data_IF_619915358727
#
_entry.id   IF_619915358727
#
_cell.length_a   1.000
_cell.length_b   1.000
_cell.length_c   1.000
_cell.angle_alpha   90.00
_cell.angle_beta   90.00
_cell.angle_gamma   90.00
#
_symmetry.space_group_name_H-M   'P 1'
#
loop_
_entity.id
_entity.type
_entity.pdbx_description
1 polymer ?
#
# COMPACT_ATOMS: atom_id res chain seq x y z
N UNK A 1 21.33 -0.87 16.90
CA UNK A 1 22.11 -0.30 15.70
C UNK A 1 21.23 1.10 15.81
N UNK A 2 22.05 2.09 15.78
CA UNK A 2 22.11 3.71 15.28
C UNK A 2 20.50 3.86 14.40
N UNK A 3 20.68 3.00 13.30
CA UNK A 3 19.86 2.83 12.61
C UNK A 3 18.06 2.24 12.83
N UNK A 4 17.75 1.54 13.74
CA UNK A 4 16.78 1.34 14.44
C UNK A 4 15.94 2.02 15.23
N UNK A 5 16.65 3.31 15.65
CA UNK A 5 16.55 4.22 16.31
C UNK A 5 15.72 5.61 15.55
N UNK A 6 16.01 5.64 14.27
CA UNK A 6 15.42 6.79 13.29
C UNK A 6 14.49 6.30 12.12
N UNK A 7 14.39 5.23 12.28
CA UNK A 7 13.19 4.32 11.49
C UNK A 7 12.45 3.60 12.36
N UNK A 8 12.57 3.52 13.68
CA UNK A 8 11.59 3.31 14.84
C UNK A 8 10.57 4.65 15.21
N UNK A 9 11.22 5.62 15.25
CA UNK A 9 10.30 7.01 15.32
C UNK A 9 9.19 7.46 14.33
N UNK A 10 9.88 6.89 13.28
CA UNK A 10 8.78 6.92 11.78
C UNK A 10 7.49 6.17 11.97
N UNK A 11 8.19 5.12 12.67
CA UNK A 11 7.36 3.41 13.18
C UNK A 11 6.37 4.05 14.03
N UNK A 12 6.74 4.72 15.02
CA UNK A 12 5.57 5.60 16.04
C UNK A 12 4.33 6.02 15.50
N UNK A 13 4.89 7.16 14.55
CA UNK A 13 4.35 8.48 13.97
C UNK A 13 3.14 7.32 13.37
N UNK A 14 3.54 6.28 12.79
CA UNK A 14 2.22 5.82 11.58
C UNK A 14 1.40 5.11 12.50
N UNK A 15 1.34 5.01 14.19
CA UNK A 15 0.53 4.59 15.21
C UNK A 15 -0.58 5.31 15.54
N UNK A 16 -0.68 6.43 14.75
CA UNK A 16 -1.69 7.18 14.69
C UNK A 16 -2.81 6.43 14.51
N UNK A 17 -3.72 6.55 14.83
CA UNK A 17 -5.51 5.93 14.79
C UNK A 17 -6.10 5.84 13.70
N UNK A 18 -6.64 4.47 12.76
CA UNK A 18 -7.47 4.61 11.88
C UNK A 18 -6.38 3.98 10.47
N UNK A 19 -6.58 3.58 9.56
CA UNK A 19 -6.37 2.90 8.10
C UNK A 19 -5.52 3.88 7.58
N UNK A 20 -5.33 5.16 7.67
CA UNK A 20 -4.51 5.87 6.94
C UNK A 20 -3.05 5.15 6.77
N UNK A 21 -2.57 5.43 5.29
CA UNK A 21 -0.91 4.81 5.66
C UNK A 21 -0.11 6.18 4.84
N UNK A 22 0.66 6.37 5.27
CA UNK A 22 1.72 7.32 4.82
C UNK A 22 3.45 6.79 4.80
N UNK A 23 4.22 7.21 3.65
CA UNK A 23 5.54 6.75 3.95
C UNK A 23 6.12 7.55 3.30
N UNK A 24 5.87 9.08 3.14
CA UNK A 24 6.25 10.26 3.41
C UNK A 24 7.18 10.93 4.23
N UNK A 25 7.32 10.36 5.34
CA UNK A 25 8.08 10.55 6.55
C UNK A 25 9.16 8.82 7.03
N UNK A 26 9.06 8.24 5.88
CA UNK A 26 10.00 7.06 6.03
C UNK A 26 10.96 7.50 4.66
N UNK A 27 10.38 7.70 3.37
CA UNK A 27 11.23 7.84 2.51
C UNK A 27 12.50 9.23 2.78
N UNK A 28 11.59 10.15 3.86
CA UNK A 28 12.98 11.33 4.34
C UNK A 28 13.55 10.69 4.89
N UNK A 29 13.40 9.94 5.94
CA UNK A 29 14.26 9.30 6.63
C UNK A 29 15.60 8.58 6.21
N UNK A 30 14.66 7.99 5.14
CA UNK A 30 15.60 7.10 4.62
C UNK A 30 16.90 7.55 3.51
N UNK A 31 16.34 8.83 2.74
CA UNK A 31 17.28 9.96 2.03
C UNK A 31 18.47 10.45 2.80
N UNK A 32 17.83 10.87 4.18
CA UNK A 32 18.76 11.58 5.29
C UNK A 32 19.71 10.30 5.86
N UNK A 33 19.66 9.14 5.87
CA UNK A 33 20.20 8.16 6.17
C UNK A 33 21.38 7.57 5.48
N UNK A 34 20.88 7.46 3.93
CA UNK A 34 21.59 6.95 2.93
C UNK A 34 22.27 8.00 2.51
N UNK A 35 22.65 9.65 3.05
CA UNK A 35 23.64 10.30 2.49
C UNK A 35 24.98 10.45 3.38
N UNK A 36 24.49 9.59 5.20
CA UNK A 36 25.82 8.97 5.73
C UNK A 36 26.00 8.17 5.23
N UNK A 37 25.64 6.63 4.99
CA UNK A 37 26.36 5.47 4.75
C UNK A 37 27.45 5.28 4.23
N UNK A 38 29.03 4.65 4.09
CA UNK A 38 29.93 4.90 3.99
C UNK A 38 30.72 2.88 3.22
N UNK A 39 29.71 2.53 3.65
CA UNK A 39 29.91 0.97 3.54
C UNK A 39 28.77 0.53 2.71
N UNK A 40 29.17 -0.32 1.77
CA UNK A 40 28.10 -1.27 0.80
C UNK A 40 27.51 -2.14 1.91
N UNK A 41 27.85 -2.79 2.64
CA UNK A 41 27.46 -3.61 3.96
C UNK A 41 26.04 -2.87 4.90
N UNK A 42 26.29 -1.27 5.05
CA UNK A 42 25.72 -0.18 5.84
C UNK A 42 24.45 -0.27 4.77
N UNK A 43 24.47 -0.49 3.39
CA UNK A 43 23.57 -0.27 2.36
C UNK A 43 22.84 -1.37 2.35
N UNK A 44 23.15 -2.33 2.27
CA UNK A 44 22.36 -3.52 2.83
C UNK A 44 21.59 -3.96 4.08
N UNK A 45 21.86 -3.20 5.23
CA UNK A 45 21.73 -3.63 6.32
C UNK A 45 20.12 -2.36 6.46
N UNK A 46 20.34 -0.86 5.66
CA UNK A 46 19.23 -0.31 5.03
C UNK A 46 18.16 -0.54 4.64
N UNK A 47 18.52 -1.30 3.48
CA UNK A 47 17.55 -2.05 2.88
C UNK A 47 16.48 -2.61 3.51
N UNK A 48 17.61 -4.26 4.40
CA UNK A 48 16.70 -4.89 5.29
C UNK A 48 15.73 -4.43 6.28
N UNK A 49 16.43 -2.83 7.00
CA UNK A 49 15.74 -2.34 7.94
C UNK A 49 14.44 -1.80 7.43
N UNK A 50 14.69 -1.41 6.12
CA UNK A 50 13.59 -0.37 5.74
C UNK A 50 12.51 -1.48 5.06
N UNK A 51 12.65 -2.31 4.52
CA UNK A 51 12.08 -3.66 4.00
C UNK A 51 10.94 -4.23 5.73
N UNK A 52 11.77 -4.51 6.29
CA UNK A 52 10.93 -5.02 7.73
C UNK A 52 10.23 -3.82 7.86
N UNK A 53 10.57 -2.47 8.48
CA UNK A 53 9.64 -1.39 8.90
C UNK A 53 8.18 -1.62 7.64
N UNK A 54 8.27 -1.42 6.70
CA UNK A 54 7.37 -1.35 5.51
C UNK A 54 6.50 -2.54 5.92
N UNK A 55 6.99 -4.14 6.15
CA UNK A 55 6.44 -4.84 6.48
C UNK A 55 5.50 -4.47 7.79
N UNK A 56 5.65 -4.30 9.28
CA UNK A 56 5.15 -4.04 10.55
C UNK A 56 4.64 -3.01 10.49
N UNK A 57 4.18 -1.94 9.71
CA UNK A 57 3.62 -0.72 9.27
C UNK A 57 2.26 -1.63 8.45
N UNK A 58 2.71 -2.27 7.67
CA UNK A 58 1.39 -3.05 6.64
C UNK A 58 0.36 -3.99 7.43
N UNK A 59 1.24 -4.87 8.73
CA UNK A 59 0.66 -5.50 9.42
C UNK A 59 -0.28 -4.89 10.46
N UNK A 60 0.09 -3.84 10.85
CA UNK A 60 -0.45 -2.96 12.19
C UNK A 60 -1.77 -2.43 11.56
N UNK A 61 -1.73 -1.55 10.42
CA UNK A 61 -2.47 -1.06 9.54
C UNK A 61 -3.76 -2.07 8.84
N UNK A 62 -3.26 -3.24 8.41
CA UNK A 62 -4.01 -4.05 8.20
C UNK A 62 -4.46 -4.79 9.42
N UNK A 63 -4.51 -5.06 10.02
CA UNK A 63 -5.14 -5.10 11.71
C UNK A 63 -5.85 -4.09 11.97
N UNK A 64 -6.10 -3.18 11.90
CA UNK A 64 -6.75 -1.97 12.10
C UNK A 64 -8.10 -2.12 11.22
N UNK A 65 -7.61 -2.16 9.78
CA UNK A 65 -8.44 -2.59 8.67
C UNK A 65 -9.44 -3.85 9.17
N UNK A 66 -8.51 -4.81 9.77
CA UNK A 66 -10.15 -5.55 9.94
C UNK A 66 -10.48 -5.57 11.45
N UNK A 67 -10.01 -4.84 12.00
CA UNK A 67 -10.77 -4.33 13.54
C UNK A 67 -12.13 -3.98 13.32
N UNK A 68 -12.05 -2.49 11.99
CA UNK A 68 -13.18 -1.43 11.66
C UNK A 68 -14.37 -2.36 10.92
N UNK A 69 -13.51 -3.39 9.83
CA UNK A 69 -14.20 -4.20 9.18
C UNK A 69 -15.27 -4.63 9.76
N UNK A 70 -14.60 -5.48 10.36
CA UNK A 70 -15.70 -6.06 11.91
C UNK A 70 -16.58 -5.34 12.36
N UNK A 71 -16.38 -4.43 12.89
CA UNK A 71 -17.30 -3.40 13.74
C UNK A 71 -18.46 -3.04 12.33
N UNK A 72 -18.16 -2.54 11.24
CA UNK A 72 -18.46 -2.00 10.15
C UNK A 72 -20.01 -2.90 9.34
N UNK A 73 -18.90 -4.50 8.98
CA UNK A 73 -19.57 -5.08 8.18
C UNK A 73 -20.16 -6.20 9.02
N UNK A 74 -19.43 -6.51 9.97
CA UNK A 74 -19.85 -7.68 11.13
C UNK A 74 -19.10 -9.55 10.26
N UNK A 75 -19.36 -10.30 10.69
CA UNK A 75 -18.34 -11.50 10.78
C UNK A 75 -18.76 -12.24 9.11
N UNK A 76 -19.40 -11.83 8.46
CA UNK A 76 -19.45 -12.01 6.74
C UNK A 76 -18.18 -12.56 6.06
N UNK A 77 -18.64 -12.77 5.11
CA UNK A 77 -16.94 -13.24 3.97
C UNK A 77 -15.96 -12.14 4.64
N UNK A 78 -14.73 -12.87 4.72
CA UNK A 78 -14.04 -12.43 5.21
C UNK A 78 -12.58 -12.46 4.37
N UNK A 79 -12.48 -11.79 3.07
CA UNK A 79 -12.01 -11.52 2.14
C UNK A 79 -10.75 -10.44 2.14
N UNK A 80 -9.29 -10.53 1.74
CA UNK A 80 -8.71 -9.24 2.05
C UNK A 80 -7.85 -9.56 0.62
N UNK A 81 -7.98 -8.35 -0.59
CA UNK A 81 -7.51 -8.59 -1.35
C UNK A 81 -6.16 -7.16 -1.89
N UNK A 82 -4.78 -8.33 -1.81
CA UNK A 82 -3.90 -7.33 -2.00
C UNK A 82 -3.27 -7.12 -3.23
N UNK A 83 -3.21 -5.72 -3.80
CA UNK A 83 -3.22 -5.47 -5.49
C UNK A 83 -1.95 -4.56 -5.55
N UNK A 84 -1.37 -4.07 -6.57
CA UNK A 84 -0.65 -3.53 -7.34
C UNK A 84 0.97 -3.78 -7.14
N UNK A 85 2.09 -2.73 -7.55
CA UNK A 85 3.22 -3.19 -7.55
C UNK A 85 3.56 -3.80 -6.05
N UNK A 86 3.32 -2.87 -4.70
CA UNK A 86 4.15 -3.95 -3.73
C UNK A 86 3.40 -5.19 -3.64
N UNK A 87 2.60 -5.33 -4.06
CA UNK A 87 1.72 -6.97 -3.65
C UNK A 87 2.70 -8.19 -4.21
N UNK A 88 3.44 -7.38 -5.14
CA UNK A 88 4.86 -8.55 -5.64
C UNK A 88 5.54 -8.50 -4.80
N UNK A 89 5.82 -7.91 -4.25
CA UNK A 89 7.10 -8.14 -2.76
C UNK A 89 6.76 -9.58 -2.00
N UNK A 90 7.43 -10.21 -1.94
CA UNK A 90 7.60 -11.99 -1.65
C UNK A 90 7.40 -11.82 0.04
N UNK A 91 8.12 -10.80 0.59
CA UNK A 91 8.35 -10.63 2.05
C UNK A 91 6.97 -9.66 2.49
N UNK A 92 6.49 -8.96 2.12
CA UNK A 92 4.99 -8.19 2.41
C UNK A 92 3.99 -9.53 2.55
N UNK A 93 4.08 -10.10 1.19
CA UNK A 93 2.88 -11.46 1.35
C UNK A 93 3.23 -12.05 2.11
N UNK A 94 4.25 -12.76 2.30
CA UNK A 94 4.44 -13.56 3.64
C UNK A 94 3.95 -12.99 4.88
N UNK A 95 4.31 -12.03 5.24
CA UNK A 95 3.78 -10.83 6.42
C UNK A 95 2.09 -10.97 6.13
N UNK A 96 1.75 -10.52 5.15
CA UNK A 96 0.48 -10.02 5.25
C UNK A 96 -0.98 -11.65 5.19
N UNK A 97 -0.10 -12.82 4.48
CA UNK A 97 -0.67 -14.19 4.93
C UNK A 97 -0.86 -14.63 5.89
N UNK A 98 0.37 -14.17 6.55
CA UNK A 98 0.30 -14.13 8.27
C UNK A 98 -0.76 -13.85 8.91
N UNK A 99 -0.93 -12.34 8.90
CA UNK A 99 -2.17 -11.54 9.59
C UNK A 99 -3.47 -12.35 9.17
N UNK A 100 -3.23 -11.85 8.01
CA UNK A 100 -4.71 -12.79 7.21
C UNK A 100 -5.14 -14.29 8.19
N UNK A 101 -4.52 -15.19 8.43
CA UNK A 101 -4.50 -16.11 8.59
C UNK A 101 -4.85 -15.92 10.54
N UNK A 102 -3.99 -15.37 10.94
CA UNK A 102 -4.29 -14.94 12.27
C UNK A 102 -5.82 -14.92 12.71
N UNK A 103 -6.35 -13.82 11.55
CA UNK A 103 -8.07 -12.79 12.13
C UNK A 103 -8.70 -13.78 10.82
N UNK A 104 -8.61 -14.66 10.38
CA UNK A 104 -9.48 -15.92 9.94
C UNK A 104 -10.16 -14.52 8.62
N UNK A 105 -9.33 -14.34 7.95
CA UNK A 105 -9.77 -13.39 6.83
C UNK A 105 -8.40 -14.75 5.43
N UNK A 106 -9.60 -14.33 4.10
CA UNK A 106 -8.90 -15.30 3.04
C UNK A 106 -8.18 -13.86 2.43
N UNK A 107 -6.73 -14.01 2.10
CA UNK A 107 -5.70 -13.31 1.52
C UNK A 107 -6.21 -13.65 -0.09
N UNK A 108 -6.10 -12.73 -1.10
CA UNK A 108 -6.26 -13.25 -2.53
C UNK A 108 -5.29 -11.90 -2.91
N UNK A 109 -4.17 -12.72 -3.50
CA UNK A 109 -2.92 -11.82 -4.59
C UNK A 109 -3.30 -12.42 -5.94
N UNK A 110 -2.96 -11.02 -6.35
CA UNK A 110 -2.53 -11.51 -8.02
C UNK A 110 -1.63 -12.02 -8.18
N UNK A 111 -1.68 -12.91 -9.58
CA UNK A 111 -0.11 -13.20 -9.85
C UNK A 111 0.91 -12.08 -10.14
N UNK A 112 2.27 -12.40 -9.95
CA UNK A 112 3.17 -11.33 -9.13
C UNK A 112 2.97 -10.31 -10.90
N UNK A 113 3.19 -11.10 -11.87
CA UNK A 113 3.34 -10.48 -12.90
C UNK A 113 1.99 -9.69 -13.81
N UNK A 114 1.20 -9.35 -12.66
CA UNK A 114 0.03 -8.61 -12.89
C UNK A 114 -0.33 -8.11 -11.83
N UNK A 115 0.42 -7.89 -10.79
CA UNK A 115 0.91 -6.74 -10.01
C UNK A 115 1.17 -5.42 -10.35
N UNK A 116 1.91 -5.25 -11.21
CA UNK A 116 2.15 -4.06 -12.10
C UNK A 116 1.31 -3.42 -13.01
N UNK A 117 1.34 -2.50 -13.53
CA UNK A 117 0.79 -1.78 -15.08
C UNK A 117 0.94 -2.64 -16.00
N UNK A 118 -0.55 -3.10 -16.30
CA UNK A 118 -0.22 -4.34 -17.38
C UNK A 118 -1.66 -3.86 -18.10
N UNK A 119 -1.68 -4.36 -19.96
CA UNK A 119 -2.49 -3.82 -20.58
C UNK A 119 -3.94 -4.43 -20.25
N UNK A 120 -3.75 -6.10 -20.02
CA UNK A 120 -4.87 -6.82 -19.84
C UNK A 120 -6.06 -5.97 -18.71
N UNK A 121 -5.67 -5.17 -17.62
CA UNK A 121 -6.42 -5.09 -16.57
C UNK A 121 -6.63 -3.92 -17.19
N UNK A 122 -6.47 -2.48 -18.31
CA UNK A 122 -7.05 -1.56 -19.04
C UNK A 122 -8.27 -2.48 -19.99
N UNK A 123 -7.44 -3.57 -20.35
CA UNK A 123 -8.83 -4.04 -21.52
C UNK A 123 -9.68 -5.08 -20.92
N UNK A 124 -9.71 -5.45 -20.08
CA UNK A 124 -10.78 -5.28 -18.86
C UNK A 124 -11.59 -4.73 -18.80
N UNK A 125 -11.60 -3.26 -18.37
CA UNK A 125 -11.59 -2.20 -17.86
C UNK A 125 -12.57 -1.75 -18.97
N UNK A 126 -11.88 -1.69 -20.30
CA UNK A 126 -12.67 -1.35 -21.43
C UNK A 126 -13.80 -2.25 -21.61
N UNK A 127 -13.44 -3.60 -21.76
CA UNK A 127 -14.45 -4.90 -21.84
C UNK A 127 -15.74 -4.05 -20.86
N UNK A 128 -16.07 -4.41 -19.67
CA UNK A 128 -16.93 -3.71 -18.73
C UNK A 128 -17.29 -2.58 -19.18
N UNK A 129 -16.97 -1.95 -19.47
CA UNK A 129 -17.43 -0.39 -19.87
C UNK A 129 -18.57 -0.44 -21.37
N UNK A 130 -17.67 -1.31 -22.00
CA UNK A 130 -18.48 -1.89 -23.51
C UNK A 130 -19.46 -2.45 -23.26
N UNK A 131 -20.03 -3.50 -22.23
CA UNK A 131 -21.08 -3.86 -21.91
C UNK A 131 -21.92 -3.38 -21.41
N UNK A 132 -22.12 -2.20 -20.41
CA UNK A 132 -22.86 -1.33 -19.74
C UNK A 132 -22.75 0.16 -21.00
N UNK A 133 -22.50 0.17 -22.40
CA UNK A 133 -22.64 0.98 -23.22
C UNK A 133 -22.22 2.55 -22.63
N UNK A 134 -20.90 2.48 -22.10
CA UNK A 134 -20.40 3.56 -21.16
C UNK A 134 -19.38 3.91 -22.39
N UNK A 135 -19.36 4.80 -22.80
CA UNK A 135 -18.50 5.59 -23.89
C UNK A 135 -17.95 7.04 -23.38
N UNK A 136 -16.85 6.88 -23.53
CA UNK A 136 -16.58 8.30 -23.32
C UNK A 136 -15.83 8.99 -24.71
N UNK A 137 -15.74 10.83 -24.55
CA UNK A 137 -15.23 10.66 -26.48
C UNK A 137 -14.26 11.29 -26.71
N UNK A 138 -14.64 11.11 -27.28
CA UNK A 138 -12.77 11.18 -28.29
C UNK A 138 -11.41 12.51 -27.57
N UNK A 139 -12.06 13.41 -27.16
CA UNK A 139 -11.57 14.67 -26.64
C UNK A 139 -11.22 14.48 -25.12
N UNK A 140 -11.60 13.18 -24.35
CA UNK A 140 -11.01 13.13 -23.08
C UNK A 140 -9.42 13.27 -22.92
N UNK A 141 -9.57 14.22 -22.50
CA UNK A 141 -8.08 14.57 -21.66
C UNK A 141 -7.67 13.40 -20.97
N UNK A 142 -6.32 13.08 -20.73
CA UNK A 142 -5.41 12.35 -19.66
C UNK A 142 -5.67 13.19 -18.16
N UNK A 143 -6.11 12.04 -16.91
CA UNK A 143 -6.36 12.71 -15.72
C UNK A 143 -5.19 12.14 -14.99
N UNK A 144 -3.74 12.63 -14.70
CA UNK A 144 -3.01 12.17 -13.77
C UNK A 144 -2.93 11.71 -12.71
N UNK A 145 -4.19 12.28 -12.00
CA UNK A 145 -4.62 12.02 -10.95
C UNK A 145 -5.84 11.44 -10.88
N UNK A 146 -7.07 10.73 -10.55
CA UNK A 146 -8.06 10.19 -10.78
C UNK A 146 -8.47 9.66 -9.43
N UNK A 147 -8.81 10.18 -8.30
CA UNK A 147 -9.31 9.51 -7.27
C UNK A 147 -10.28 8.08 -7.22
N UNK A 148 -10.51 7.11 -6.49
CA UNK A 148 -11.11 6.43 -6.28
C UNK A 148 -12.08 6.56 -6.01
N UNK A 149 -12.15 7.52 -4.84
CA UNK A 149 -13.43 8.03 -4.15
C UNK A 149 -13.68 9.85 -4.50
N UNK A 150 -14.62 10.05 -5.71
CA UNK A 150 -13.92 11.60 -5.88
C UNK A 150 -15.27 12.19 -4.67
N UNK A 151 -15.35 11.71 -4.09
CA UNK A 151 -16.49 12.07 -2.84
C UNK A 151 -15.73 12.31 -1.19
N UNK A 152 -14.61 11.66 -1.59
CA UNK A 152 -13.71 12.02 -0.04
C UNK A 152 -13.22 13.02 0.37
N UNK A 153 -13.03 13.45 1.52
CA UNK A 153 -13.36 14.57 1.80
C UNK A 153 -11.30 15.16 2.11
N UNK A 154 -10.73 14.08 1.72
CA UNK A 154 -9.46 14.35 2.00
C UNK A 154 -8.38 13.14 0.32
N UNK A 155 -8.76 14.34 -0.34
CA UNK A 155 -7.91 13.67 -1.68
C UNK A 155 -6.64 14.08 -1.83
N UNK A 156 -6.03 14.95 -0.77
CA UNK A 156 -4.67 15.23 -0.88
C UNK A 156 -3.48 14.19 -0.89
N UNK A 157 -3.47 14.04 -2.27
CA UNK A 157 -1.87 13.53 -2.33
C UNK A 157 -0.38 14.20 -2.21
N UNK A 158 0.66 13.60 -2.12
CA UNK A 158 2.13 14.69 -1.74
C UNK A 158 1.68 15.66 -3.28
N UNK A 159 1.70 17.04 -2.93
CA UNK A 159 2.47 17.72 -3.71
C UNK A 159 0.77 18.83 -4.19
N UNK A 160 0.12 18.28 -3.44
CA UNK A 160 -1.40 19.00 -3.93
C UNK A 160 -1.18 20.12 -2.48
N UNK A 161 -1.26 21.35 -3.07
CA UNK A 161 -1.00 22.89 -2.74
C UNK A 161 -2.23 23.08 -2.80
N UNK A 162 -2.83 23.59 -1.55
CA UNK A 162 -4.66 24.60 -1.91
C UNK A 162 -4.44 25.62 -1.43
#
# INVERSE_FOLDING_TARGET
TTWSRGLGDVYKRQNKGGCNLSFAGLKTAILRISSTLKSKQEKYDLAASFQKTIEEILEVKTQVAFDEFEKTIGKKERAFVIAGGVAANIGIRKKLIKVCKKNNFRPIFPEPKLCGDNAAMIALVGLEKYKVKKFDKLDLAASPRLPLDQKAKFLKGAGVRL
#
